data_IF_086961982822
#
_entry.id   IF_086961982822
#
_cell.length_a   1.000
_cell.length_b   1.000
_cell.length_c   1.000
_cell.angle_alpha   90.00
_cell.angle_beta   90.00
_cell.angle_gamma   90.00
#
_symmetry.space_group_name_H-M   'P 1'
#
loop_
_entity.id
_entity.type
_entity.pdbx_description
1 polymer ?
#
# COMPACT_ATOMS: atom_id res chain seq x y z
N UNK A 1 -65.35 29.39 29.78
CA UNK A 1 -65.21 28.30 28.43
C UNK A 1 -63.44 28.71 27.87
N UNK A 2 -63.26 27.40 28.44
CA UNK A 2 -61.88 27.18 28.07
C UNK A 2 -61.20 27.62 26.84
N UNK A 3 -60.08 27.83 26.15
CA UNK A 3 -59.05 27.80 25.10
C UNK A 3 -57.89 27.44 25.77
N UNK A 4 -57.28 26.24 25.88
CA UNK A 4 -56.11 25.65 25.91
C UNK A 4 -55.52 25.92 24.63
N UNK A 5 -54.28 26.71 24.77
CA UNK A 5 -53.47 26.89 23.55
C UNK A 5 -52.46 25.85 23.76
N UNK A 6 -52.50 24.59 23.17
CA UNK A 6 -51.51 23.54 22.92
C UNK A 6 -50.41 24.37 22.06
N UNK A 7 -49.35 24.15 22.86
CA UNK A 7 -48.58 24.74 22.64
C UNK A 7 -47.89 22.87 21.65
N UNK A 8 -47.72 22.97 20.60
CA UNK A 8 -47.20 21.81 19.17
C UNK A 8 -45.44 21.87 19.93
N UNK A 9 -45.30 21.09 20.31
CA UNK A 9 -44.24 21.22 20.51
C UNK A 9 -43.05 20.67 18.77
N UNK A 10 -42.44 20.99 18.71
CA UNK A 10 -42.14 20.56 16.94
C UNK A 10 -40.77 19.72 17.46
N UNK A 11 -41.24 18.48 17.77
CA UNK A 11 -40.03 17.50 17.85
C UNK A 11 -39.17 17.54 16.53
N UNK A 12 -38.24 18.23 16.22
CA UNK A 12 -37.38 18.42 15.51
C UNK A 12 -36.39 16.66 15.25
N UNK A 13 -36.97 15.86 15.01
CA UNK A 13 -36.20 14.64 14.73
C UNK A 13 -35.38 15.07 13.66
N UNK A 14 -34.20 15.08 14.70
CA UNK A 14 -32.72 15.08 13.59
C UNK A 14 -32.43 13.42 13.64
N UNK A 15 -33.30 13.27 12.23
CA UNK A 15 -32.72 11.92 11.28
C UNK A 15 -30.96 12.31 11.73
N UNK A 16 -30.49 11.94 12.52
CA UNK A 16 -29.13 11.28 12.34
C UNK A 16 -28.71 10.57 11.01
N UNK A 17 -28.29 11.08 10.14
CA UNK A 17 -27.83 10.15 8.18
C UNK A 17 -27.00 10.11 8.85
N UNK A 18 -26.45 8.93 9.64
CA UNK A 18 -25.52 8.04 9.28
C UNK A 18 -25.55 7.47 8.48
N UNK A 19 -25.32 8.16 7.25
CA UNK A 19 -24.24 7.59 6.15
C UNK A 19 -23.41 6.57 6.27
N UNK A 20 -23.27 5.25 6.76
CA UNK A 20 -22.22 3.93 6.24
C UNK A 20 -22.28 4.94 5.01
N UNK A 21 -20.85 5.51 4.85
CA UNK A 21 -20.73 5.40 3.62
C UNK A 21 -20.16 4.55 3.50
N UNK A 22 -21.45 3.54 2.01
CA UNK A 22 -21.00 2.41 1.59
C UNK A 22 -19.86 2.33 0.69
N UNK A 23 -18.95 1.57 1.29
CA UNK A 23 -17.42 1.71 0.58
C UNK A 23 -17.83 1.58 -1.07
N UNK A 24 -17.83 2.65 -1.71
CA UNK A 24 -17.86 2.98 -3.28
C UNK A 24 -17.34 1.83 -4.42
N UNK A 25 -17.99 1.48 -5.14
CA UNK A 25 -17.15 0.52 -5.98
C UNK A 25 -16.15 1.30 -6.97
N UNK A 26 -14.94 1.15 -6.98
CA UNK A 26 -13.60 1.69 -7.90
C UNK A 26 -13.59 1.08 -9.18
N UNK A 27 -13.14 1.66 -10.15
CA UNK A 27 -12.37 1.67 -11.50
C UNK A 27 -10.76 1.78 -11.40
N UNK A 28 -9.62 0.92 -11.78
CA UNK A 28 -8.79 0.98 -11.67
C UNK A 28 -7.97 0.69 -13.18
N UNK A 29 -7.26 1.46 -13.33
CA UNK A 29 -6.47 1.56 -14.59
C UNK A 29 -5.36 0.14 -14.65
N UNK A 30 -5.28 -0.65 -15.25
CA UNK A 30 -4.16 -2.13 -15.14
C UNK A 30 -3.15 -1.84 -16.09
N UNK A 31 -2.38 -1.51 -16.33
CA UNK A 31 -1.07 -1.65 -17.70
C UNK A 31 -1.10 -3.13 -17.68
N UNK A 32 -0.33 -2.99 -19.19
CA UNK A 32 0.08 -4.37 -19.30
C UNK A 32 0.38 -4.35 -21.21
N UNK A 33 1.16 -4.85 -21.68
CA UNK A 33 1.91 -4.70 -23.16
C UNK A 33 3.21 -4.57 -23.01
N UNK A 34 3.98 -4.12 -22.01
CA UNK A 34 5.33 -3.88 -21.64
C UNK A 34 5.32 -1.78 -21.66
N UNK A 35 6.11 -1.72 -20.12
CA UNK A 35 6.13 0.03 -20.58
C UNK A 35 4.69 0.48 -20.45
N UNK A 36 3.52 -0.30 -20.05
CA UNK A 36 2.27 0.06 -19.74
C UNK A 36 1.86 0.85 -21.13
N UNK A 37 2.26 0.38 -22.29
CA UNK A 37 1.86 0.18 -23.66
C UNK A 37 0.29 0.37 -23.90
N UNK A 38 -0.47 -0.64 -23.17
CA UNK A 38 -1.93 -0.59 -23.13
C UNK A 38 -2.51 -0.49 -21.36
N UNK A 39 -3.77 -0.02 -21.16
CA UNK A 39 -4.34 -0.37 -19.93
C UNK A 39 -5.47 -1.03 -20.12
N UNK A 40 -6.23 -1.94 -19.23
CA UNK A 40 -7.68 -2.25 -19.39
C UNK A 40 -8.11 -1.48 -17.93
N UNK A 41 -9.16 -1.18 -17.97
CA UNK A 41 -10.35 -0.60 -16.81
C UNK A 41 -11.02 -1.78 -16.36
N UNK A 42 -10.43 -1.70 -14.77
CA UNK A 42 -11.04 -2.87 -14.32
C UNK A 42 -12.01 -2.79 -13.01
N UNK A 43 -13.11 -2.93 -13.04
CA UNK A 43 -14.34 -2.65 -11.89
C UNK A 43 -13.91 -3.81 -10.23
N UNK A 44 -13.77 -3.14 -9.36
CA UNK A 44 -13.55 -3.67 -8.02
C UNK A 44 -15.14 -3.03 -7.64
N UNK A 45 -15.66 -4.55 -7.00
CA UNK A 45 -17.30 -4.42 -6.32
C UNK A 45 -16.85 -3.97 -4.81
N UNK A 46 -17.59 -2.77 -4.22
CA UNK A 46 -17.69 -2.63 -3.27
C UNK A 46 -17.79 -3.66 -1.88
N UNK A 47 -18.07 -4.75 -2.27
CA UNK A 47 -18.34 -5.79 -1.34
C UNK A 47 -16.74 -6.39 -0.98
N UNK A 48 -16.25 -6.63 -2.44
CA UNK A 48 -14.87 -6.94 -2.47
C UNK A 48 -13.96 -6.05 -1.46
N UNK A 49 -13.76 -4.96 -1.49
CA UNK A 49 -13.09 -3.87 -1.54
C UNK A 49 -13.65 -3.76 -0.02
N UNK A 50 -14.95 -3.81 0.94
CA UNK A 50 -14.97 -3.46 2.08
C UNK A 50 -14.55 -5.05 2.88
N UNK A 51 -14.41 -5.87 2.36
CA UNK A 51 -13.08 -7.35 2.73
C UNK A 51 -12.48 -7.10 2.82
N UNK A 52 -11.72 -6.96 1.65
CA UNK A 52 -9.72 -6.23 1.55
C UNK A 52 -9.66 -5.28 3.18
N UNK A 53 -10.45 -4.28 3.03
CA UNK A 53 -10.03 -3.48 3.97
C UNK A 53 -10.21 -3.65 5.26
N UNK A 54 -11.35 -4.21 5.52
CA UNK A 54 -11.81 -5.11 6.95
C UNK A 54 -10.70 -6.08 7.39
N UNK A 55 -10.03 -7.05 6.11
CA UNK A 55 -9.14 -7.88 6.10
C UNK A 55 -7.38 -6.73 6.97
N UNK A 56 -7.56 -5.85 6.03
CA UNK A 56 -5.76 -5.15 6.19
C UNK A 56 -5.98 -4.23 7.83
N UNK A 57 -7.48 -3.33 7.54
CA UNK A 57 -7.22 -3.06 9.26
C UNK A 57 -7.70 -3.86 10.70
N UNK A 58 -7.71 -5.07 9.96
CA UNK A 58 -7.27 -6.25 11.28
C UNK A 58 -5.60 -6.70 11.57
N UNK A 59 -4.66 -6.05 11.09
CA UNK A 59 -3.66 -6.34 11.16
C UNK A 59 -3.27 -5.33 12.31
N UNK A 60 -2.41 -6.10 13.26
CA UNK A 60 -1.90 -5.56 14.70
C UNK A 60 -0.53 -4.93 14.87
N UNK A 61 0.38 -5.65 13.88
CA UNK A 61 1.25 -4.67 13.93
C UNK A 61 1.67 -4.56 11.95
N UNK A 62 2.81 -4.06 11.93
CA UNK A 62 2.89 -3.62 10.58
C UNK A 62 3.65 -4.76 9.74
N UNK A 63 4.16 -5.92 10.12
CA UNK A 63 4.93 -6.83 9.60
C UNK A 63 3.41 -7.68 8.85
N UNK A 64 2.50 -7.88 10.00
CA UNK A 64 1.01 -8.22 9.81
C UNK A 64 0.36 -7.55 8.69
N UNK A 65 0.53 -6.67 8.82
CA UNK A 65 0.06 -5.97 7.48
C UNK A 65 0.29 -6.26 6.51
N UNK A 66 1.91 -6.05 6.18
CA UNK A 66 2.77 -6.46 5.06
C UNK A 66 2.16 -8.02 4.35
N UNK A 67 2.31 -8.70 5.15
CA UNK A 67 1.60 -10.31 4.91
C UNK A 67 0.03 -10.68 4.75
N UNK A 68 -0.85 -9.72 5.23
CA UNK A 68 -2.08 -9.23 4.63
C UNK A 68 -2.03 -8.77 3.09
N UNK A 69 -1.52 -7.60 3.15
CA UNK A 69 -1.37 -7.00 2.38
C UNK A 69 -0.78 -7.46 0.73
N UNK A 70 0.64 -8.58 0.98
CA UNK A 70 0.96 -9.32 0.00
C UNK A 70 -0.48 -10.05 -0.58
N UNK A 71 -1.28 -10.91 0.09
CA UNK A 71 -1.99 -11.88 -0.25
C UNK A 71 -3.37 -10.63 -0.92
N UNK A 72 -3.16 -9.52 -0.62
CA UNK A 72 -4.64 -9.08 -1.02
C UNK A 72 -4.33 -7.77 -2.24
N UNK A 73 -2.79 -8.10 -2.85
CA UNK A 73 -2.14 -7.72 -4.41
C UNK A 73 -2.87 -8.37 -4.91
N UNK A 74 -2.36 -9.59 -4.68
CA UNK A 74 -2.45 -10.77 -5.91
C UNK A 74 -4.39 -11.03 -5.91
N UNK A 75 -4.77 -10.97 -4.64
CA UNK A 75 -6.80 -11.17 -4.68
C UNK A 75 -6.93 -10.41 -6.42
N UNK A 76 -6.40 -9.09 -5.61
CA UNK A 76 -7.02 -7.85 -6.87
C UNK A 76 -6.66 -8.19 -8.37
N UNK A 77 -5.23 -8.53 -8.48
CA UNK A 77 -5.15 -8.69 -9.87
C UNK A 77 -5.60 -10.20 -10.23
N UNK A 78 -6.21 -10.79 -9.44
CA UNK A 78 -6.98 -12.53 -9.94
C UNK A 78 -8.19 -11.74 -10.65
N UNK A 79 -8.77 -10.77 -9.51
CA UNK A 79 -9.98 -9.71 -10.24
C UNK A 79 -10.03 -9.34 -11.09
N UNK A 80 -8.85 -8.72 -11.78
CA UNK A 80 -8.59 -7.73 -13.39
C UNK A 80 -7.88 -9.29 -14.04
N UNK A 81 -7.61 -10.22 -13.72
CA UNK A 81 -7.32 -11.19 -14.61
C UNK A 81 -8.96 -12.07 -15.16
N UNK A 82 -9.78 -11.89 -14.27
CA UNK A 82 -11.19 -12.29 -14.61
C UNK A 82 -11.65 -11.15 -15.69
N UNK A 83 -11.65 -10.13 -15.68
CA UNK A 83 -12.19 -8.89 -16.43
C UNK A 83 -11.08 -9.08 -17.89
N UNK A 84 -10.38 -8.99 -17.90
CA UNK A 84 -9.26 -8.19 -18.70
C UNK A 84 -8.12 -9.62 -19.67
N UNK A 85 -7.54 -9.29 -20.29
CA UNK A 85 -6.11 -10.23 -20.69
C UNK A 85 -4.94 -10.56 -20.16
N UNK A 86 -4.98 -9.77 -18.86
CA UNK A 86 -3.75 -10.28 -17.98
C UNK A 86 -3.74 -11.29 -16.82
N UNK A 87 -5.01 -11.74 -17.34
CA UNK A 87 -4.95 -13.41 -16.79
C UNK A 87 -3.93 -14.22 -17.31
N UNK A 88 -3.30 -14.05 -18.65
CA UNK A 88 -2.15 -14.57 -19.71
C UNK A 88 -1.02 -13.99 -18.83
N UNK A 89 -0.80 -13.34 -17.87
CA UNK A 89 0.27 -12.77 -17.55
C UNK A 89 1.06 -13.96 -16.41
N UNK A 90 2.45 -14.00 -16.71
CA UNK A 90 3.08 -15.11 -16.31
C UNK A 90 4.17 -14.44 -15.15
N UNK A 91 4.30 -14.89 -14.16
CA UNK A 91 5.94 -14.44 -13.02
C UNK A 91 7.04 -14.04 -13.90
N UNK A 92 7.64 -13.24 -13.91
CA UNK A 92 9.40 -13.66 -14.22
C UNK A 92 9.47 -13.27 -15.67
N UNK A 93 8.49 -12.85 -16.13
CA UNK A 93 8.90 -12.53 -17.82
C UNK A 93 10.00 -11.81 -18.03
N UNK A 94 10.96 -12.80 -18.63
CA UNK A 94 12.64 -11.65 -19.31
C UNK A 94 12.54 -12.48 -20.35
N UNK A 95 11.58 -13.62 -20.72
CA UNK A 95 11.15 -14.43 -22.04
C UNK A 95 9.68 -15.18 -21.94
N UNK A 96 9.04 -14.40 -22.32
CA UNK A 96 7.54 -15.27 -22.91
C UNK A 96 6.62 -14.77 -23.60
N UNK A 97 6.25 -15.96 -24.51
CA UNK A 97 5.22 -15.85 -25.82
C UNK A 97 5.18 -14.40 -25.83
N UNK A 98 5.02 -14.37 -27.36
CA UNK A 98 3.86 -13.36 -27.94
C UNK A 98 2.29 -13.36 -27.46
N UNK A 99 1.90 -12.66 -26.52
CA UNK A 99 0.54 -13.34 -26.25
C UNK A 99 -0.08 -11.71 -25.67
N UNK A 100 -1.36 -12.06 -25.68
CA UNK A 100 -1.86 -10.66 -25.32
C UNK A 100 -2.25 -10.69 -23.73
N UNK A 101 -1.76 -9.48 -22.79
CA UNK A 101 -1.89 -9.39 -21.90
C UNK A 101 -0.63 -9.63 -20.63
N UNK A 102 0.20 -9.94 -21.39
CA UNK A 102 1.67 -9.68 -20.75
C UNK A 102 2.56 -8.47 -20.04
N UNK A 103 2.72 -9.01 -18.85
CA UNK A 103 3.14 -7.34 -18.10
C UNK A 103 4.61 -7.52 -17.71
N UNK A 104 5.17 -6.47 -17.95
CA UNK A 104 6.90 -6.15 -17.62
C UNK A 104 6.73 -5.58 -15.80
N UNK A 105 8.19 -5.37 -15.03
CA UNK A 105 8.20 -5.08 -14.25
C UNK A 105 7.39 -3.47 -14.24
N UNK A 106 7.78 -2.78 -15.42
CA UNK A 106 6.95 -1.39 -15.79
C UNK A 106 5.30 -1.42 -14.88
N UNK A 107 5.02 -2.10 -15.93
CA UNK A 107 3.61 -2.81 -15.87
C UNK A 107 2.59 -2.98 -14.74
N UNK A 108 3.21 -4.28 -13.38
CA UNK A 108 3.05 -4.30 -12.63
C UNK A 108 3.49 -3.13 -11.44
N UNK A 109 4.15 -2.66 -11.33
CA UNK A 109 4.94 -1.53 -10.52
C UNK A 109 3.61 -0.57 -10.27
N UNK A 110 3.53 -0.18 -11.79
CA UNK A 110 2.25 1.13 -12.20
C UNK A 110 1.14 0.15 -11.86
N UNK A 111 0.40 -0.21 -12.08
CA UNK A 111 -0.73 -0.92 -11.24
C UNK A 111 -1.00 -1.06 -10.00
N UNK A 112 0.07 -1.94 -9.56
CA UNK A 112 0.29 -2.07 -8.07
C UNK A 112 0.55 -0.95 -7.19
N UNK A 113 1.18 0.11 -7.44
CA UNK A 113 0.86 1.44 -6.53
C UNK A 113 -0.64 1.92 -6.92
N UNK A 114 -1.03 1.63 -8.48
CA UNK A 114 -2.19 2.57 -8.55
C UNK A 114 -3.70 1.62 -7.74
N UNK A 115 -3.08 0.20 -7.20
CA UNK A 115 -3.93 -0.84 -6.32
C UNK A 115 -3.69 -0.31 -4.86
N UNK A 116 -2.29 0.11 -4.10
CA UNK A 116 -1.61 0.19 -2.84
C UNK A 116 -2.85 1.95 -2.82
N UNK A 117 -2.73 3.04 -3.34
CA UNK A 117 -3.20 4.05 -3.69
C UNK A 117 -4.62 4.01 -3.44
N UNK A 118 -5.52 2.89 -4.19
CA UNK A 118 -6.82 2.96 -3.89
C UNK A 118 -7.00 2.29 -2.11
N UNK A 119 -6.51 1.32 -2.19
CA UNK A 119 -6.30 0.56 -0.55
C UNK A 119 -6.00 2.09 0.80
N UNK A 120 -4.86 2.90 0.15
CA UNK A 120 -4.62 3.94 1.15
C UNK A 120 -5.80 4.80 1.47
N UNK A 121 -5.95 5.36 0.02
CA UNK A 121 -7.71 6.18 0.41
C UNK A 121 -8.36 6.01 0.88
N UNK A 122 -8.35 4.40 1.00
CA UNK A 122 -9.92 3.76 1.91
C UNK A 122 -9.44 3.57 3.40
N UNK A 123 -8.88 4.31 3.71
CA UNK A 123 -7.86 4.08 4.84
C UNK A 123 -7.68 2.55 5.43
N UNK A 124 -7.55 1.43 4.00
CA UNK A 124 -6.63 -0.30 4.94
C UNK A 124 -5.65 0.27 5.28
N UNK A 125 -4.98 0.70 5.04
CA UNK A 125 -3.69 0.90 5.80
C UNK A 125 -3.58 1.69 6.77
N UNK A 126 -3.03 1.24 8.04
CA UNK A 126 -2.59 1.47 9.26
C UNK A 126 -1.24 2.14 9.77
N UNK A 127 -0.41 0.94 9.08
CA UNK A 127 0.87 0.74 9.59
C UNK A 127 2.03 1.55 8.30
N UNK A 128 1.49 1.57 7.15
CA UNK A 128 2.34 2.05 6.07
C UNK A 128 1.38 3.42 5.57
N UNK A 129 2.28 4.40 4.58
CA UNK A 129 1.81 4.94 3.40
C UNK A 129 2.43 4.42 2.53
N UNK A 130 1.91 4.73 0.78
CA UNK A 130 2.50 4.72 -0.29
C UNK A 130 3.04 5.47 -0.74
N UNK A 131 4.59 5.27 -1.29
CA UNK A 131 5.01 5.72 -2.02
C UNK A 131 5.39 5.96 -3.69
N UNK A 132 5.60 6.87 -4.01
CA UNK A 132 6.22 6.30 -5.38
C UNK A 132 7.09 5.20 -5.86
N UNK A 133 6.87 5.07 -7.24
CA UNK A 133 7.92 3.69 -7.47
C UNK A 133 9.61 3.66 -7.03
N UNK A 134 9.99 2.72 -6.89
CA UNK A 134 11.65 2.88 -7.07
C UNK A 134 11.84 1.62 -8.38
N UNK A 135 13.23 2.14 -8.22
CA UNK A 135 13.69 1.57 -9.65
C UNK A 135 15.60 0.86 -8.94
N UNK A 136 15.95 0.08 -9.47
CA UNK A 136 17.01 -1.12 -9.25
C UNK A 136 17.44 -0.91 -10.17
N UNK A 137 18.90 -0.85 -10.74
CA UNK A 137 19.72 -1.18 -11.82
C UNK A 137 19.77 -0.37 -12.70
N UNK A 138 21.53 -0.16 -13.57
CA UNK A 138 21.58 0.70 -14.96
C UNK A 138 21.10 0.07 -15.67
N UNK A 139 21.48 -1.08 -15.90
CA UNK A 139 21.59 -1.58 -17.29
C UNK A 139 20.02 -3.08 -17.49
N UNK A 140 20.12 -3.44 -16.53
CA UNK A 140 18.42 -4.25 -16.36
C UNK A 140 18.16 -3.69 -15.10
N UNK A 141 17.15 -3.06 -15.45
CA UNK A 141 16.30 -1.67 -14.81
C UNK A 141 15.45 -2.58 -14.64
N UNK A 142 14.74 -2.53 -13.15
CA UNK A 142 13.78 -3.11 -12.58
C UNK A 142 13.01 -2.45 -11.56
N UNK A 143 11.56 -2.37 -11.61
CA UNK A 143 10.77 -1.27 -11.07
C UNK A 143 9.79 -1.71 -10.33
N UNK A 144 9.58 -1.46 -8.70
CA UNK A 144 8.66 -2.27 -7.80
C UNK A 144 7.73 -0.85 -7.19
N UNK A 145 6.62 -1.11 -6.87
CA UNK A 145 5.69 -0.29 -5.72
C UNK A 145 6.28 -0.32 -4.71
N UNK A 146 6.70 0.92 -3.91
CA UNK A 146 6.92 0.72 -2.59
C UNK A 146 5.99 1.41 -1.27
N UNK A 147 5.97 0.72 -0.34
CA UNK A 147 5.44 0.96 1.11
C UNK A 147 6.35 1.79 1.80
N UNK A 148 5.90 2.78 2.70
CA UNK A 148 6.84 3.32 4.03
C UNK A 148 5.87 3.02 5.29
N UNK A 149 6.88 2.07 6.33
CA UNK A 149 6.13 2.26 7.31
C UNK A 149 6.29 3.69 8.04
N UNK A 150 5.32 3.83 8.74
CA UNK A 150 4.81 5.14 9.49
C UNK A 150 5.65 4.68 11.10
N UNK A 151 6.02 5.89 11.16
CA UNK A 151 6.49 6.02 12.65
C UNK A 151 5.33 5.84 13.74
N UNK A 152 4.69 4.83 13.89
CA UNK A 152 3.66 4.91 15.81
C UNK A 152 4.62 5.26 16.32
N UNK A 153 4.60 6.75 16.30
CA UNK A 153 5.56 7.31 17.99
C UNK A 153 5.48 6.26 18.96
N UNK A 154 6.47 6.46 19.73
CA UNK A 154 7.29 4.91 20.98
C UNK A 154 6.87 6.80 21.57
N UNK A 155 5.64 7.35 21.78
CA UNK A 155 5.61 8.21 22.67
C UNK A 155 5.77 7.04 24.28
N UNK A 156 6.61 6.72 24.70
CA UNK A 156 6.48 5.78 26.12
C UNK A 156 7.68 5.27 26.53
N UNK A 157 8.81 5.73 26.16
CA UNK A 157 10.06 5.42 26.43
C UNK A 157 10.87 7.17 26.36
N UNK A 158 10.53 7.32 27.58
CA UNK A 158 11.74 8.39 28.21
C UNK A 158 13.23 7.88 27.73
N UNK A 159 13.90 8.82 27.44
CA UNK A 159 15.44 7.81 27.14
C UNK A 159 15.67 8.06 28.71
N UNK A 160 16.67 6.80 29.27
CA UNK A 160 16.80 6.63 30.00
C UNK A 160 18.06 7.18 30.72
N UNK A 161 18.57 8.70 30.88
CA UNK A 161 19.04 9.05 31.05
C UNK A 161 19.76 8.74 32.48
N UNK A 162 21.75 7.72 32.11
CA UNK A 162 21.97 7.81 32.83
C UNK A 162 23.24 8.63 32.87
N UNK A 163 23.01 9.19 34.43
CA UNK A 163 23.87 10.35 34.83
C UNK A 163 25.27 9.65 35.30
N UNK A 164 26.30 10.34 34.63
CA UNK A 164 27.53 10.18 34.67
C UNK A 164 28.42 11.63 34.71
N UNK A 165 28.53 11.85 35.99
CA UNK A 165 29.05 13.34 36.43
C UNK A 165 30.18 14.03 35.19
N UNK A 166 29.94 15.59 35.02
CA UNK A 166 30.80 16.09 35.18
C UNK A 166 32.31 16.92 33.75
N UNK A 167 32.15 17.55 32.93
CA UNK A 167 32.92 18.66 32.04
C UNK A 167 32.16 19.02 30.81
N UNK A 168 31.95 20.19 31.18
CA UNK A 168 32.20 21.28 29.96
C UNK A 168 31.36 20.88 28.68
N UNK A 169 30.69 22.52 28.21
CA UNK A 169 30.63 23.14 26.83
C UNK A 169 28.67 22.44 26.63
N UNK A 170 28.00 23.34 26.69
CA UNK A 170 26.75 23.80 25.88
C UNK A 170 26.64 23.74 24.42
N UNK A 171 26.75 22.66 24.18
CA UNK A 171 26.04 22.68 22.73
C UNK A 171 24.88 22.40 22.20
N UNK A 172 23.74 23.79 22.08
CA UNK A 172 23.10 23.96 21.66
C UNK A 172 23.57 23.52 19.95
N UNK A 173 23.11 22.17 19.48
CA UNK A 173 23.02 21.32 17.91
C UNK A 173 22.91 19.92 17.94
N UNK A 174 21.63 19.48 18.36
CA UNK A 174 21.10 18.14 17.99
C UNK A 174 20.53 18.24 16.11
N UNK A 175 21.52 18.09 15.88
CA UNK A 175 21.03 17.62 14.87
C UNK A 175 22.15 16.12 14.58
N UNK A 176 20.86 15.30 14.79
CA UNK A 176 21.25 13.82 14.41
C UNK A 176 21.49 13.90 12.57
N UNK A 177 22.64 12.98 12.52
CA UNK A 177 23.45 13.10 11.63
C UNK A 177 22.42 12.75 10.00
N UNK A 178 22.55 13.71 8.90
CA UNK A 178 21.46 13.31 7.93
C UNK A 178 21.77 11.95 7.32
N UNK A 179 22.56 11.20 7.13
CA UNK A 179 23.19 9.60 7.01
C UNK A 179 22.35 8.86 7.91
N UNK A 180 21.95 9.22 9.48
CA UNK A 180 21.17 8.32 9.96
C UNK A 180 19.92 8.40 9.85
N UNK A 181 19.29 9.62 9.60
CA UNK A 181 17.59 9.68 9.30
C UNK A 181 17.49 9.35 7.51
N UNK A 182 18.48 9.20 7.11
CA UNK A 182 18.43 8.89 5.45
C UNK A 182 18.37 7.24 5.58
N UNK A 183 19.58 6.64 6.10
CA UNK A 183 19.13 5.41 6.72
C UNK A 183 18.35 4.38 7.22
N UNK A 184 17.68 5.48 7.94
CA UNK A 184 16.29 4.81 9.19
C UNK A 184 15.09 4.97 8.15
N UNK A 185 15.38 6.10 6.95
CA UNK A 185 14.18 5.91 6.08
C UNK A 185 14.06 4.71 5.17
N UNK A 186 15.18 4.53 4.62
CA UNK A 186 15.35 3.47 4.00
C UNK A 186 15.28 1.93 4.38
N UNK A 187 15.11 2.04 5.96
CA UNK A 187 15.07 0.87 6.92
C UNK A 187 13.41 0.76 6.78
N UNK A 188 12.79 1.29 6.51
CA UNK A 188 11.42 1.20 7.15
C UNK A 188 10.26 1.43 5.57
N UNK A 189 11.11 1.43 4.45
CA UNK A 189 10.92 0.88 3.48
C UNK A 189 10.48 -0.34 2.30
N UNK A 190 9.63 -0.68 2.10
CA UNK A 190 8.99 -2.06 1.42
C UNK A 190 8.41 -2.04 -0.26
N UNK A 191 9.37 -3.08 -0.71
CA UNK A 191 9.10 -3.22 -2.11
C UNK A 191 7.67 -3.72 -1.82
N UNK A 192 6.65 -4.06 -2.89
CA UNK A 192 5.51 -4.63 -2.86
C UNK A 192 5.66 -5.14 -4.63
N UNK A 193 5.98 -6.04 -4.89
CA UNK A 193 6.45 -6.79 -5.87
C UNK A 193 5.94 -7.18 -6.24
N UNK A 194 4.58 -7.54 -7.29
CA UNK A 194 3.74 -8.44 -7.60
C UNK A 194 4.56 -9.09 -9.46
N UNK A 195 5.55 -8.75 -9.86
CA UNK A 195 6.09 -9.13 -11.29
C UNK A 195 6.66 -10.44 -11.15
N UNK A 196 6.97 -11.29 -9.51
CA UNK A 196 7.87 -12.32 -9.28
C UNK A 196 7.09 -13.30 -9.19
N UNK A 197 5.51 -12.94 -9.75
CA UNK A 197 4.48 -14.31 -9.29
C UNK A 197 3.65 -14.28 -10.46
N UNK A 198 2.87 -15.66 -10.61
CA UNK A 198 1.71 -15.48 -11.38
C UNK A 198 0.62 -14.76 -11.28
N UNK A 199 -0.02 -14.23 -12.20
CA UNK A 199 -1.59 -12.79 -12.16
C UNK A 199 -2.33 -14.66 -11.03
N UNK A 200 -2.08 -13.52 -9.99
CA UNK A 200 -3.29 -14.01 -8.55
C UNK A 200 -2.98 -14.26 -7.67
N UNK A 201 -1.68 -14.16 -7.58
CA UNK A 201 -0.62 -14.90 -6.51
C UNK A 201 -0.21 -13.94 -5.44
N UNK A 202 0.16 -14.01 -4.73
CA UNK A 202 0.46 -12.66 -3.68
C UNK A 202 1.62 -12.42 -3.99
N UNK A 203 1.77 -11.33 -4.00
CA UNK A 203 2.86 -10.13 -4.61
C UNK A 203 4.18 -10.55 -3.08
N UNK A 204 5.36 -10.27 -3.94
CA UNK A 204 6.45 -10.17 -2.65
C UNK A 204 6.67 -8.95 -2.24
N UNK A 205 6.77 -9.28 -0.53
CA UNK A 205 6.98 -7.97 0.06
C UNK A 205 8.41 -8.40 0.62
N UNK A 206 9.08 -6.82 0.50
CA UNK A 206 10.79 -7.40 1.48
C UNK A 206 11.05 -5.77 1.53
N UNK A 207 12.27 -5.70 2.39
CA UNK A 207 12.81 -4.58 2.75
C UNK A 207 13.27 -3.73 1.47
N UNK A 208 12.92 -2.56 1.31
CA UNK A 208 13.59 -2.29 0.05
C UNK A 208 15.36 -1.73 -0.56
N UNK A 209 15.84 -1.72 1.11
CA UNK A 209 17.29 -2.08 0.93
C UNK A 209 17.56 -3.34 0.26
N UNK A 210 17.44 -4.30 0.61
CA UNK A 210 17.73 -5.87 0.76
C UNK A 210 17.13 -5.78 -1.28
N UNK A 211 16.32 -5.66 -1.36
CA UNK A 211 15.59 -5.35 -3.00
C UNK A 211 16.62 -4.49 -3.98
N UNK A 212 17.23 -3.47 -3.42
CA UNK A 212 18.05 -2.48 -4.30
C UNK A 212 19.39 -3.47 -3.91
N UNK A 213 19.67 -4.43 -3.32
CA UNK A 213 21.00 -5.14 -3.22
C UNK A 213 20.68 -6.34 -3.91
N UNK A 214 19.63 -6.83 -4.59
CA UNK A 214 19.42 -7.43 -5.56
C UNK A 214 18.86 -8.96 -4.99
N UNK A 215 18.13 -8.78 -3.55
CA UNK A 215 17.07 -9.97 -3.18
C UNK A 215 15.47 -10.16 -3.79
N UNK A 216 15.18 -11.06 -4.00
CA UNK A 216 13.86 -11.48 -4.32
C UNK A 216 13.97 -12.73 -4.86
N UNK A 217 12.49 -13.43 -5.22
CA UNK A 217 12.57 -15.21 -5.86
C UNK A 217 13.62 -14.65 -6.97
N UNK A 218 14.40 -16.03 -7.18
CA UNK A 218 14.91 -15.67 -8.16
C UNK A 218 14.09 -16.47 -9.25
N UNK A 219 13.56 -15.70 -10.62
CA UNK A 219 13.02 -15.99 -11.32
C UNK A 219 14.06 -16.25 -12.82
N UNK A 220 14.43 -17.00 -12.70
CA UNK A 220 15.75 -17.86 -13.44
C UNK A 220 14.87 -18.04 -14.47
#
# INVERSE_FOLDING_TARGET
>A
MSRALAWMAACCVLLAWGGEAAAQEAWVSICHGYGCAAESVVRYDSELLQAVVRRLQGADSAAAERAILAGAIGGLYRVAGEQTVVAADRGGNFADEEGSGRMDCIDHSTSTTRLLQLLESRGALRFHRVLERERRGRFFQHYSAVIEELEMSASGGAPAVTHSEAGEDCACDAQAPLADAAANSLARRYVVDSWFVDNGEPAVVLPLADWLDGEGPNVQ
#
